data_IF_454817201651
#
_entry.id   IF_454817201651
#
_cell.length_a   1.000
_cell.length_b   1.000
_cell.length_c   1.000
_cell.angle_alpha   90.00
_cell.angle_beta   90.00
_cell.angle_gamma   90.00
#
_symmetry.space_group_name_H-M   'P 1'
#
loop_
_entity.id
_entity.type
_entity.pdbx_description
1 polymer ?
#
# COMPACT_ATOMS: atom_id res chain seq x y z
N UNK A 1 -22.92 -1.11 -0.19
CA UNK A 1 -21.21 -1.42 -0.52
C UNK A 1 -20.56 -0.41 0.00
N UNK A 2 -19.50 -0.73 0.79
CA UNK A 2 -18.24 0.48 1.24
C UNK A 2 -17.37 0.23 0.13
N UNK A 3 -16.74 1.78 -0.25
CA UNK A 3 -15.96 2.21 -1.28
C UNK A 3 -14.45 1.71 -0.60
N UNK A 4 -13.69 1.03 -1.77
CA UNK A 4 -12.69 0.89 -1.10
C UNK A 4 -11.65 1.66 -2.10
N UNK A 5 -10.56 2.34 -1.33
CA UNK A 5 -9.54 3.24 -2.31
C UNK A 5 -8.09 2.38 -1.67
N UNK A 6 -7.11 2.49 -3.26
CA UNK A 6 -6.05 1.83 -3.54
C UNK A 6 -5.49 2.73 -3.24
N UNK A 7 -4.23 2.24 -2.26
CA UNK A 7 -3.14 3.36 -1.80
C UNK A 7 -1.91 2.94 -2.45
N UNK A 8 -1.11 3.85 -3.50
CA UNK A 8 -0.08 2.84 -3.84
C UNK A 8 1.12 3.68 -2.88
N UNK A 9 1.97 3.34 -2.03
CA UNK A 9 2.80 3.68 -1.61
C UNK A 9 3.83 3.73 -2.29
N UNK A 10 5.06 4.73 -2.48
CA UNK A 10 5.83 4.99 -3.69
C UNK A 10 7.45 5.04 -2.52
N UNK A 11 7.45 5.50 -1.48
CA UNK A 11 8.06 5.76 -0.40
C UNK A 11 8.31 4.66 -0.13
N UNK A 12 9.91 4.69 0.19
CA UNK A 12 11.26 4.29 1.03
C UNK A 12 12.74 4.60 0.19
N UNK A 13 13.55 4.99 1.58
CA UNK A 13 15.25 5.27 1.79
C UNK A 13 15.91 4.37 0.30
N UNK A 14 15.88 4.41 -1.09
CA UNK A 14 15.99 4.05 -1.62
C UNK A 14 18.16 3.57 -1.84
N UNK A 15 18.43 3.72 -0.60
CA UNK A 15 19.90 4.29 -0.12
C UNK A 15 20.45 2.92 -0.61
N UNK A 16 20.18 1.59 -0.93
CA UNK A 16 21.00 0.48 -1.06
C UNK A 16 20.38 0.29 -2.70
N UNK A 17 19.76 1.31 -3.63
CA UNK A 17 19.45 1.23 -5.09
C UNK A 17 20.25 2.54 -5.67
N UNK A 18 20.78 3.06 -5.26
CA UNK A 18 21.78 3.83 -5.33
C UNK A 18 20.85 5.64 -5.48
N UNK A 19 19.79 5.29 -5.04
CA UNK A 19 19.11 6.44 -4.59
C UNK A 19 18.19 6.54 -5.70
N UNK A 20 17.98 5.77 -6.80
CA UNK A 20 16.91 5.63 -7.78
C UNK A 20 15.75 5.61 -7.22
N UNK A 21 14.67 6.00 -7.81
CA UNK A 21 13.32 6.05 -7.43
C UNK A 21 12.57 4.15 -7.60
N UNK A 22 12.32 3.37 -7.06
CA UNK A 22 12.41 2.31 -7.58
C UNK A 22 11.18 2.22 -8.27
N UNK A 23 10.11 3.01 -7.59
CA UNK A 23 8.77 3.17 -8.62
C UNK A 23 8.45 3.16 -10.26
N UNK A 24 9.58 3.85 -10.37
CA UNK A 24 10.19 3.85 -12.14
C UNK A 24 11.30 2.75 -12.82
N UNK A 25 11.92 1.86 -11.96
CA UNK A 25 12.28 0.84 -12.60
C UNK A 25 11.15 0.36 -13.55
N UNK A 26 11.70 -0.74 -14.62
CA UNK A 26 10.79 -0.71 -15.72
C UNK A 26 11.29 -2.64 -15.75
N UNK A 27 9.59 -3.12 -15.83
CA UNK A 27 9.67 -4.55 -16.40
C UNK A 27 9.25 -4.65 -18.04
N UNK A 28 10.10 -4.89 -18.46
CA UNK A 28 10.11 -4.08 -20.60
C UNK A 28 9.84 -2.70 -20.75
N UNK A 29 8.46 -2.81 -21.03
CA UNK A 29 8.46 -0.99 -21.42
C UNK A 29 7.41 -0.66 -20.28
N UNK A 30 7.11 -1.14 -19.10
CA UNK A 30 6.59 -0.71 -18.15
C UNK A 30 7.46 -0.46 -16.71
N UNK A 31 7.16 0.56 -16.43
CA UNK A 31 7.40 1.17 -15.08
C UNK A 31 6.93 0.00 -13.95
N UNK A 32 7.21 0.08 -12.92
CA UNK A 32 6.94 -0.48 -11.97
C UNK A 32 5.27 -0.36 -11.26
N UNK A 33 5.15 1.70 -11.27
CA UNK A 33 4.24 2.50 -10.46
C UNK A 33 3.23 1.97 -12.15
N UNK A 34 3.21 1.81 -12.78
CA UNK A 34 2.47 1.63 -14.08
C UNK A 34 1.58 0.29 -13.88
N UNK A 35 2.75 -0.72 -13.49
CA UNK A 35 1.74 -2.45 -13.68
C UNK A 35 1.15 -2.02 -12.53
N UNK A 36 1.44 -1.35 -10.96
CA UNK A 36 0.42 -1.94 -10.07
C UNK A 36 -0.64 -0.31 -10.51
N UNK A 37 -0.55 0.49 -11.09
CA UNK A 37 -1.85 1.04 -11.33
C UNK A 37 -2.69 0.55 -12.33
N UNK A 38 -1.96 0.12 -13.60
CA UNK A 38 -2.71 -1.14 -14.75
C UNK A 38 -3.63 -2.25 -13.64
N UNK A 39 -3.09 -3.04 -12.32
CA UNK A 39 -3.48 -4.04 -11.46
C UNK A 39 -4.82 -3.69 -10.91
N UNK A 40 -4.60 -2.34 -10.58
CA UNK A 40 -5.49 -2.16 -9.08
C UNK A 40 -7.00 -0.81 -10.06
N UNK A 41 -6.47 -0.88 -11.17
CA UNK A 41 -7.56 -0.59 -12.17
C UNK A 41 -8.93 -1.38 -11.97
N UNK A 42 -10.12 -0.74 -11.72
CA UNK A 42 -11.48 -1.61 -11.94
C UNK A 42 -11.55 -2.52 -10.68
N UNK A 43 -10.21 -2.02 -9.82
CA UNK A 43 -10.85 -3.11 -8.54
C UNK A 43 -10.61 -2.53 -7.40
N UNK A 44 -10.83 -1.40 -7.40
CA UNK A 44 -11.44 -0.35 -6.51
C UNK A 44 -11.96 0.96 -7.40
N UNK A 45 -12.74 1.94 -6.17
CA UNK A 45 -13.59 2.76 -6.60
C UNK A 45 -12.53 4.17 -6.69
N UNK A 46 -11.24 3.99 -6.06
CA UNK A 46 -10.19 5.27 -6.49
C UNK A 46 -8.99 4.58 -6.24
N UNK A 47 -7.79 5.62 -6.53
CA UNK A 47 -6.34 5.20 -6.57
C UNK A 47 -5.62 6.11 -6.37
N UNK A 48 -4.63 6.28 -5.07
CA UNK A 48 -3.89 7.01 -4.91
C UNK A 48 -3.26 6.85 -4.57
N UNK A 49 -1.81 7.86 -4.92
CA UNK A 49 -0.90 7.77 -4.94
C UNK A 49 0.02 8.85 -3.68
N UNK A 50 0.55 7.44 -2.95
CA UNK A 50 1.45 8.75 -1.88
C UNK A 50 2.69 8.67 -2.38
N UNK A 51 3.45 9.72 -1.88
CA UNK A 51 5.00 9.89 -2.87
C UNK A 51 5.29 11.38 -1.93
N UNK A 52 6.60 11.30 -1.76
CA UNK A 52 7.25 12.70 -1.00
C UNK A 52 8.23 12.79 -1.95
N UNK A 53 9.11 12.81 -2.76
CA UNK A 53 9.66 13.06 -3.54
C UNK A 53 9.33 12.82 -5.41
N UNK A 54 9.85 13.62 -5.79
CA UNK A 54 9.19 13.44 -7.44
C UNK A 54 7.83 13.37 -7.95
N UNK A 55 7.03 14.32 -7.50
CA UNK A 55 5.66 14.15 -6.57
C UNK A 55 4.94 14.46 -8.55
N UNK A 56 6.41 15.48 -8.91
CA UNK A 56 5.46 16.06 -10.38
C UNK A 56 5.25 14.42 -11.58
N UNK A 57 6.04 13.80 -11.52
CA UNK A 57 6.33 12.09 -12.21
C UNK A 57 5.26 11.86 -11.72
N UNK A 58 4.78 11.79 -10.88
CA UNK A 58 3.64 10.72 -10.00
C UNK A 58 1.96 11.54 -10.58
N UNK A 59 2.07 12.78 -10.79
CA UNK A 59 0.73 13.45 -11.52
C UNK A 59 0.29 13.12 -13.11
N UNK A 60 1.51 12.74 -13.51
CA UNK A 60 1.04 12.42 -15.48
C UNK A 60 0.44 11.24 -14.93
N UNK A 61 0.20 10.38 -14.43
CA UNK A 61 -0.72 8.87 -13.93
C UNK A 61 -2.23 9.41 -14.62
N UNK A 62 -2.34 10.88 -13.94
CA UNK A 62 -3.81 11.57 -13.59
C UNK A 62 -4.15 10.59 -12.19
N UNK A 63 -3.59 10.90 -11.31
CA UNK A 63 -4.34 9.96 -10.02
C UNK A 63 -4.12 10.89 -9.10
N UNK A 64 -4.88 10.83 -8.23
CA UNK A 64 -4.70 12.07 -6.95
C UNK A 64 -3.25 12.16 -6.21
N UNK A 65 -2.10 12.70 -5.89
CA UNK A 65 -0.64 12.33 -5.45
C UNK A 65 -0.80 13.12 -4.09
N UNK A 66 -0.79 12.58 -2.88
CA UNK A 66 -0.41 13.28 -1.83
C UNK A 66 0.76 12.83 -1.07
N UNK A 67 1.03 14.08 -0.50
CA UNK A 67 2.65 13.92 0.56
C UNK A 67 2.00 13.60 2.29
N UNK A 68 3.18 12.76 2.70
CA UNK A 68 3.00 12.74 4.50
C UNK A 68 2.83 13.94 5.12
N UNK A 69 1.51 14.15 5.43
CA UNK A 69 1.25 15.65 6.66
C UNK A 69 1.90 14.99 7.45
N UNK A 70 2.11 14.10 8.33
CA UNK A 70 3.38 13.91 9.17
C UNK A 70 4.84 13.93 9.11
N UNK A 71 5.44 15.06 9.09
CA UNK A 71 6.82 14.58 8.40
C UNK A 71 8.06 13.76 9.73
N UNK A 72 9.04 13.50 9.33
CA UNK A 72 10.30 12.77 9.75
C UNK A 72 10.10 11.02 9.33
N UNK A 73 9.59 10.53 8.35
CA UNK A 73 9.52 9.38 7.45
C UNK A 73 9.43 8.30 8.54
N UNK A 74 8.12 8.72 8.43
CA UNK A 74 6.83 8.02 9.80
C UNK A 74 6.71 6.43 9.06
N UNK A 75 7.83 6.10 8.13
CA UNK A 75 6.81 4.68 7.41
C UNK A 75 5.81 4.84 6.81
N UNK A 76 5.33 3.40 6.17
CA UNK A 76 4.13 2.97 5.54
C UNK A 76 2.59 4.17 6.38
N UNK A 77 2.72 3.93 7.46
CA UNK A 77 1.24 4.67 8.42
C UNK A 77 1.45 5.64 8.10
N UNK A 78 2.62 6.58 7.57
CA UNK A 78 2.11 7.89 7.32
C UNK A 78 1.64 8.21 5.71
N UNK A 79 1.81 7.66 5.15
CA UNK A 79 1.07 7.70 3.70
C UNK A 79 -0.16 6.95 3.83
N UNK A 80 -0.69 5.92 4.62
CA UNK A 80 -1.73 5.65 5.02
C UNK A 80 -3.06 7.16 5.64
N UNK A 81 -2.20 7.63 7.22
CA UNK A 81 -2.64 8.68 7.54
C UNK A 81 -3.15 9.91 6.51
N UNK A 82 -1.74 10.00 5.63
CA UNK A 82 -2.19 11.19 4.43
C UNK A 82 -3.22 11.22 3.41
N UNK A 83 -3.62 9.77 3.00
CA UNK A 83 -4.37 9.38 2.40
C UNK A 83 -5.69 9.38 3.23
N UNK A 84 -5.93 8.60 4.34
CA UNK A 84 -7.14 8.33 5.31
C UNK A 84 -7.36 10.63 5.68
N UNK A 85 -6.97 10.98 5.62
CA UNK A 85 -7.21 12.45 5.85
C UNK A 85 -7.61 13.34 5.05
N UNK A 86 -7.96 12.80 3.61
CA UNK A 86 -8.56 13.50 2.21
C UNK A 86 -10.14 12.98 2.95
N UNK A 87 -10.36 12.17 3.62
CA UNK A 87 -11.65 11.45 3.64
C UNK A 87 -11.89 12.15 5.20
N UNK A 88 -11.23 12.77 5.74
CA UNK A 88 -11.73 13.04 7.53
C UNK A 88 -13.34 13.20 7.90
N UNK A 89 -13.96 13.75 6.89
CA UNK A 89 -14.96 14.74 7.15
C UNK A 89 -15.91 13.71 6.25
N UNK A 90 -15.70 12.86 5.86
CA UNK A 90 -16.30 11.76 5.05
C UNK A 90 -17.45 10.96 6.21
N UNK A 91 -18.83 11.17 5.52
CA UNK A 91 -19.76 10.01 6.37
C UNK A 91 -20.05 8.83 6.03
N UNK A 92 -19.06 8.19 4.44
CA UNK A 92 -18.64 7.29 3.62
C UNK A 92 -18.29 6.02 4.72
N UNK A 93 -18.33 5.24 4.56
CA UNK A 93 -17.81 3.88 4.99
C UNK A 93 -16.83 3.49 4.18
N UNK A 94 -15.41 3.66 4.21
CA UNK A 94 -14.32 3.67 3.56
C UNK A 94 -13.44 2.69 3.74
N UNK A 95 -12.61 1.87 3.08
CA UNK A 95 -11.53 1.16 3.53
C UNK A 95 -10.17 1.70 1.99
N UNK A 96 -9.48 1.58 2.87
CA UNK A 96 -8.05 1.98 2.46
C UNK A 96 -7.34 0.66 2.34
N UNK A 97 -6.75 0.51 1.09
CA UNK A 97 -5.84 -0.88 0.37
C UNK A 97 -4.53 -0.34 0.13
N UNK A 98 -3.41 -1.14 1.11
CA UNK A 98 -2.40 -0.41 0.97
C UNK A 98 -1.57 -1.63 0.22
N UNK A 99 -0.16 -0.81 -1.35
CA UNK A 99 0.31 -1.62 -1.80
C UNK A 99 1.80 -0.89 -2.29
N UNK A 100 2.99 -1.57 -2.21
CA UNK A 100 3.86 -1.17 -2.19
C UNK A 100 4.36 -1.16 -3.76
N UNK A 101 5.06 0.02 -4.45
CA UNK A 101 5.65 -0.21 -5.37
C UNK A 101 7.46 -1.27 -5.43
N UNK A 102 7.80 -1.44 -4.49
CA UNK A 102 8.51 -2.33 -4.62
C UNK A 102 8.03 -3.64 -4.40
N UNK A 103 7.01 -4.02 -4.78
CA UNK A 103 6.67 -5.48 -5.25
C UNK A 103 5.23 -5.14 -6.10
N UNK A 104 6.10 -5.28 -7.11
CA UNK A 104 5.16 -4.25 -8.49
C UNK A 104 3.79 -5.20 -9.28
N UNK A 105 4.43 -6.50 -9.44
CA UNK A 105 3.24 -7.85 -9.91
C UNK A 105 2.42 -8.57 -8.63
N UNK A 106 1.12 -7.89 -8.94
CA UNK A 106 0.29 -8.03 -7.63
C UNK A 106 -0.58 -9.35 -8.30
N UNK A 107 -1.14 -10.43 -7.20
CA UNK A 107 -2.70 -11.15 -7.59
C UNK A 107 -3.53 -10.11 -7.14
N UNK A 108 -4.81 -9.20 -7.59
CA UNK A 108 -6.03 -8.84 -6.95
C UNK A 108 -6.61 -9.43 -6.68
N UNK A 109 -6.61 -11.26 -6.71
CA UNK A 109 -7.87 -11.75 -5.90
C UNK A 109 -7.68 -11.01 -4.66
N UNK A 110 -6.30 -10.91 -4.31
CA UNK A 110 -6.52 -10.14 -2.70
C UNK A 110 -7.53 -9.61 -2.30
N UNK A 111 -8.10 -8.43 -3.40
CA UNK A 111 -9.08 -7.08 -3.40
C UNK A 111 -10.41 -8.41 -3.55
N UNK A 112 -10.62 -9.19 -3.80
CA UNK A 112 -11.57 -9.82 -4.34
C UNK A 112 -12.43 -10.62 -2.95
N UNK A 113 -10.71 -11.61 -1.96
CA UNK A 113 -11.21 -12.06 -1.24
C UNK A 113 -11.38 -10.99 -0.20
N UNK A 114 -10.85 -9.69 -0.06
CA UNK A 114 -11.17 -8.65 1.15
C UNK A 114 -12.62 -8.08 0.81
N UNK A 115 -13.19 -8.00 -0.54
CA UNK A 115 -14.41 -7.37 -0.45
C UNK A 115 -15.69 -8.92 -0.44
N UNK A 116 -14.94 -9.94 -0.73
CA UNK A 116 -15.99 -11.37 -0.08
C UNK A 116 -16.63 -11.61 1.07
N UNK A 117 -15.48 -10.64 2.60
CA UNK A 117 -15.84 -10.81 3.73
C UNK A 117 -17.59 -9.87 4.08
N UNK A 118 -18.29 -10.60 4.22
CA UNK A 118 -19.43 -9.83 4.05
C UNK A 118 -19.51 -9.26 5.80
N UNK A 119 -18.98 -9.73 6.50
CA UNK A 119 -19.30 -9.21 7.93
C UNK A 119 -17.74 -8.90 8.47
N UNK A 120 -17.75 -7.07 7.98
CA UNK A 120 -15.96 -6.87 8.81
C UNK A 120 -16.32 -6.44 10.17
N UNK A 121 -15.47 -7.65 10.75
CA UNK A 121 -15.87 -7.40 12.35
C UNK A 121 -14.14 -6.89 12.95
N UNK A 122 -13.22 -7.01 12.60
CA UNK A 122 -12.07 -5.57 12.38
C UNK A 122 -11.95 -4.32 11.91
N UNK A 123 -11.75 -3.68 12.30
CA UNK A 123 -10.99 -2.45 11.21
C UNK A 123 -9.49 -2.68 10.64
N UNK A 124 -8.87 -3.49 10.65
CA UNK A 124 -7.56 -3.67 9.71
C UNK A 124 -7.78 -4.92 9.45
N UNK A 125 -7.40 -5.59 8.14
CA UNK A 125 -7.01 -7.07 7.35
C UNK A 125 -5.91 -6.80 7.30
N UNK A 126 -4.92 -8.14 7.51
CA UNK A 126 -3.63 -7.85 7.21
C UNK A 126 -3.45 -9.48 6.24
N UNK A 127 -2.88 -9.47 5.05
CA UNK A 127 -2.48 -9.94 4.05
C UNK A 127 -1.86 -11.16 4.63
N UNK A 128 -1.55 -12.56 4.84
CA UNK A 128 -0.92 -13.81 4.76
C UNK A 128 -1.11 -14.98 3.50
N UNK A 129 0.11 -14.22 2.79
CA UNK A 129 0.27 -14.45 1.67
C UNK A 129 1.50 -16.24 1.18
N UNK A 130 0.79 -17.33 1.28
CA UNK A 130 1.51 -18.46 2.00
C UNK A 130 2.04 -18.60 2.95
N UNK A 131 1.12 -18.88 3.67
CA UNK A 131 1.35 -18.36 5.05
C UNK A 131 2.18 -17.49 5.84
N UNK A 132 3.22 -16.59 4.95
CA UNK A 132 4.01 -15.26 5.70
C UNK A 132 3.03 -14.00 5.60
N UNK A 133 3.07 -13.26 6.60
CA UNK A 133 2.77 -12.08 6.85
C UNK A 133 3.03 -10.93 6.15
N UNK A 134 2.22 -10.44 5.44
CA UNK A 134 2.79 -9.46 4.41
C UNK A 134 1.90 -8.23 4.94
N UNK A 135 2.75 -7.03 5.87
CA UNK A 135 1.64 -6.02 6.14
C UNK A 135 1.16 -4.74 5.41
N UNK A 136 2.41 -4.84 4.02
CA UNK A 136 2.25 -4.00 3.02
C UNK A 136 1.25 -4.21 2.16
N UNK A 137 0.76 -5.12 2.33
CA UNK A 137 -0.93 -5.72 1.63
C UNK A 137 -1.71 -5.98 2.50
N UNK A 138 -2.34 -5.25 3.34
CA UNK A 138 -3.19 -4.67 4.37
C UNK A 138 -4.22 -3.50 3.75
N UNK A 139 -5.58 -4.16 4.39
CA UNK A 139 -6.84 -3.11 4.35
C UNK A 139 -7.46 -2.49 5.31
N UNK A 140 -7.37 -1.49 5.58
CA UNK A 140 -8.08 -0.35 6.77
C UNK A 140 -9.11 -0.07 6.31
N UNK A 141 -9.41 0.40 7.65
CA UNK A 141 -11.04 1.31 7.58
C UNK A 141 -10.60 2.06 7.78
N UNK A 142 -11.65 3.51 7.56
CA UNK A 142 -11.42 4.77 7.64
C UNK A 142 -11.80 5.20 9.12
N UNK A 143 -12.12 4.51 9.91
CA UNK A 143 -12.44 4.86 11.62
C UNK A 143 -11.63 4.56 12.25
N UNK A 144 -10.42 4.14 11.73
CA UNK A 144 -9.05 4.10 12.48
C UNK A 144 -8.37 5.64 12.87
N UNK A 145 -8.51 6.48 11.66
CA UNK A 145 -7.89 7.66 11.09
C UNK A 145 -7.47 8.52 12.81
N UNK A 146 -8.31 8.25 13.46
CA UNK A 146 -8.44 8.82 15.94
C UNK A 146 -7.68 8.41 15.63
N UNK A 147 -7.22 7.46 15.96
CA UNK A 147 -6.27 6.23 16.70
C UNK A 147 -5.05 6.51 16.06
N UNK A 148 -4.78 6.35 14.80
CA UNK A 148 -3.23 6.49 13.91
C UNK A 148 -3.01 8.14 13.85
N UNK A 149 -3.71 8.79 14.07
CA UNK A 149 -3.46 10.13 13.62
C UNK A 149 -2.57 10.31 15.59
N UNK A 150 -3.22 9.94 16.48
CA UNK A 150 -2.51 10.11 18.33
C UNK A 150 -1.43 9.28 17.76
N UNK A 151 -1.20 8.22 17.40
CA UNK A 151 0.06 7.04 17.31
C UNK A 151 1.16 8.15 17.10
N UNK A 152 1.07 8.98 15.22
CA UNK A 152 2.36 9.33 14.59
C UNK A 152 2.60 10.50 15.42
N UNK A 153 1.51 10.98 15.93
CA UNK A 153 2.48 12.50 16.46
C UNK A 153 3.02 12.41 17.46
N UNK A 154 2.39 10.76 18.62
CA UNK A 154 3.45 10.65 19.62
C UNK A 154 5.19 10.05 19.09
N UNK A 155 5.17 9.54 18.63
CA UNK A 155 6.39 8.36 17.52
C UNK A 155 6.75 8.86 16.54
N UNK A 156 8.08 8.58 16.50
CA UNK A 156 9.00 8.85 15.56
C UNK A 156 9.22 7.46 14.71
N UNK A 157 7.75 7.35 14.05
CA UNK A 157 8.00 5.93 13.39
C UNK A 157 7.04 4.91 14.16
N UNK A 158 6.60 4.01 13.28
CA UNK A 158 5.41 3.23 14.11
C UNK A 158 5.20 2.26 13.30
N UNK A 159 5.47 0.99 13.44
CA UNK A 159 5.20 -0.50 12.81
C UNK A 159 4.16 -0.49 12.34
N UNK A 160 4.11 -0.91 11.18
CA UNK A 160 2.31 -1.48 10.54
C UNK A 160 1.76 -2.07 11.29
N UNK A 161 2.57 -3.41 11.89
CA UNK A 161 1.82 -4.45 12.85
C UNK A 161 1.39 -4.53 14.15
N UNK A 162 2.40 -3.70 14.69
CA UNK A 162 2.25 -3.05 16.03
C UNK A 162 1.06 -2.26 16.41
N UNK A 163 1.21 -1.28 15.85
CA UNK A 163 -0.14 -0.66 15.21
C UNK A 163 -1.41 -1.50 15.00
N UNK A 164 -1.65 -2.69 14.35
CA UNK A 164 -2.51 -3.24 13.94
C UNK A 164 -2.78 -4.36 14.93
N UNK A 165 -1.72 -4.47 15.81
CA UNK A 165 -2.05 -5.37 17.36
C UNK A 165 -2.90 -4.34 17.82
N UNK A 166 -2.51 -3.07 18.24
CA UNK A 166 -3.32 -2.26 19.04
C UNK A 166 -4.41 -2.07 18.82
N UNK A 167 -4.82 -2.12 17.46
CA UNK A 167 -6.62 -1.65 17.45
C UNK A 167 -6.87 -3.29 16.90
N UNK A 168 -6.76 -4.46 16.92
CA UNK A 168 -7.33 -5.86 16.69
C UNK A 168 -7.27 -5.63 14.95
N UNK A 169 -6.92 -6.84 14.94
CA UNK A 169 -6.83 -6.81 13.24
C UNK A 169 -7.29 -8.77 13.09
N UNK A 170 -7.49 -9.03 11.75
CA UNK A 170 -7.98 -10.05 11.17
C UNK A 170 -6.91 -10.80 10.17
N UNK A 171 -6.64 -11.59 9.65
CA UNK A 171 -6.17 -11.66 8.13
C UNK A 171 -6.67 -12.53 6.90
N UNK A 172 -6.49 -11.91 6.01
CA UNK A 172 -6.57 -12.22 4.80
C UNK A 172 -5.89 -13.54 4.30
N UNK A 173 -6.08 -14.69 4.10
CA UNK A 173 -5.08 -15.92 3.43
C UNK A 173 -5.44 -15.59 1.69
N UNK A 174 -4.26 -15.54 1.85
CA UNK A 174 -4.69 -15.64 -0.03
C UNK A 174 -2.87 -16.91 -0.43
N UNK A 175 -3.54 -17.59 -1.32
CA UNK A 175 -1.75 -18.59 -2.04
C UNK A 175 -1.72 -17.83 -3.41
N UNK A 176 -0.77 -17.69 -3.38
CA UNK A 176 -0.41 -16.70 -4.82
C UNK A 176 -0.28 -18.02 -5.64
N UNK A 177 -0.31 -17.77 -6.99
CA UNK A 177 -0.07 -18.55 -8.41
C UNK A 177 1.14 -18.48 -9.20
N UNK A 178 1.87 -18.08 -8.68
CA UNK A 178 3.16 -17.59 -9.44
C UNK A 178 3.93 -17.00 -8.48
N UNK A 179 5.13 -17.51 -8.40
CA UNK A 179 6.70 -16.98 -7.59
C UNK A 179 6.74 -15.63 -7.84
N UNK A 180 6.34 -15.03 -9.26
CA UNK A 180 6.42 -13.24 -9.28
C UNK A 180 5.93 -12.59 -8.41
N UNK A 181 4.45 -13.30 -7.93
CA UNK A 181 3.54 -12.26 -7.43
C UNK A 181 4.03 -12.11 -6.34
N UNK A 182 3.70 -10.59 -5.93
CA UNK A 182 4.40 -10.26 -4.29
C UNK A 182 5.66 -10.33 -4.29
N UNK A 183 6.61 -10.35 -5.21
CA UNK A 183 8.21 -10.69 -5.17
C UNK A 183 8.78 -9.00 -5.06
N UNK A 184 9.13 -8.74 -3.72
CA UNK A 184 10.11 -7.63 -3.08
C UNK A 184 11.20 -7.24 -3.90
N UNK A 185 11.21 -6.04 -4.89
CA UNK A 185 12.64 -5.79 -4.83
C UNK A 185 13.17 -4.64 -4.08
N UNK A 186 14.38 -5.09 -3.70
CA UNK A 186 14.57 -4.41 -2.44
C UNK A 186 16.17 -3.52 -2.60
N UNK A 187 16.88 -4.41 -3.65
CA UNK A 187 18.09 -4.36 -4.07
C UNK A 187 18.46 -5.07 -5.61
N UNK A 188 19.55 -4.64 -6.13
CA UNK A 188 19.72 -4.98 -7.59
C UNK A 188 19.82 -6.52 -7.77
N UNK A 189 19.85 -7.23 -7.21
CA UNK A 189 20.15 -8.57 -7.04
C UNK A 189 18.56 -9.03 -7.16
N UNK A 190 17.52 -8.26 -6.53
CA UNK A 190 16.30 -8.62 -6.42
C UNK A 190 15.71 -8.49 -7.36
N UNK A 191 16.35 -7.01 -8.29
CA UNK A 191 15.91 -6.53 -9.36
C UNK A 191 16.13 -7.03 -10.48
N UNK A 192 17.21 -8.02 -10.48
CA UNK A 192 17.81 -9.23 -11.60
C UNK A 192 16.81 -10.38 -11.44
N UNK A 193 16.48 -10.75 -10.36
CA UNK A 193 15.93 -11.94 -9.87
C UNK A 193 14.38 -11.93 -10.96
N UNK A 194 13.68 -10.28 -10.21
CA UNK A 194 12.51 -10.06 -10.91
C UNK A 194 12.26 -10.48 -12.76
N UNK A 195 13.55 -10.15 -13.25
CA UNK A 195 13.35 -9.76 -14.34
C UNK A 195 14.12 -11.30 -15.22
N UNK A 196 14.17 -11.94 -14.25
CA UNK A 196 14.45 -13.84 -14.97
C UNK A 196 13.10 -14.03 -14.79
N UNK A 197 12.27 -14.06 -14.17
CA UNK A 197 10.76 -14.50 -13.89
C UNK A 197 10.11 -14.40 -15.28
#
# INVERSE_FOLDING_TARGET
>A
MSKLVSVILTGGKSSRMGYENKSFLKIKDKSFIEILIESLQGKSNEIIINANRDISKYKIFGYKVVSDKIGGYKGPLAGLHSALDLYKNSKEDLWFALFPTDAPIINTGIIDNFISITEKKSKVYICKIDNIIEPMFSFWSSKIFTELNKVLLKNNGYKIMKFAEEIGFDYINFKKNKKIEFFNVNDKNDYTELLSF
#
